data_IF_394148844072
#
_entry.id   IF_394148844072
#
_cell.length_a   1.000
_cell.length_b   1.000
_cell.length_c   1.000
_cell.angle_alpha   90.00
_cell.angle_beta   90.00
_cell.angle_gamma   90.00
#
_symmetry.space_group_name_H-M   'P 1'
#
loop_
_entity.id
_entity.type
_entity.pdbx_description
1 polymer ?
#
# COMPACT_ATOMS: atom_id res chain seq x y z
N UNK A 1 -22.05 -3.93 27.23
CA UNK A 1 -20.40 -3.80 27.00
C UNK A 1 -19.91 -2.50 27.84
N UNK A 2 -18.97 -3.21 28.24
CA UNK A 2 -18.12 -1.64 28.66
C UNK A 2 -17.33 -0.60 27.79
N UNK A 3 -17.90 0.02 28.05
CA UNK A 3 -16.72 1.20 26.72
C UNK A 3 -15.35 0.98 26.92
N UNK A 4 -14.69 1.18 25.81
CA UNK A 4 -12.90 0.58 25.44
C UNK A 4 -12.61 1.63 26.24
N UNK A 5 -11.03 0.90 26.78
CA UNK A 5 -10.09 1.61 27.50
C UNK A 5 -8.93 0.85 27.47
N UNK A 6 -7.94 2.01 28.00
CA UNK A 6 -6.74 0.92 27.63
C UNK A 6 -6.58 -0.57 28.85
N UNK A 7 -5.38 -1.08 28.62
CA UNK A 7 -5.76 -2.41 29.05
C UNK A 7 -4.66 -2.14 30.56
N UNK A 8 -5.15 -2.32 31.38
CA UNK A 8 -5.01 -2.43 32.82
C UNK A 8 -3.33 -3.42 32.94
N UNK A 9 -2.12 -3.06 34.01
CA UNK A 9 -0.83 -3.67 34.20
C UNK A 9 -0.99 -4.99 34.04
N UNK A 10 -1.68 -5.68 34.77
CA UNK A 10 -2.01 -7.47 34.24
C UNK A 10 -2.14 -7.82 32.87
N UNK A 11 -3.05 -7.11 32.17
CA UNK A 11 -3.89 -7.12 30.87
C UNK A 11 -2.68 -7.16 29.42
N UNK A 12 -2.04 -5.92 30.03
CA UNK A 12 -0.79 -5.59 29.24
C UNK A 12 0.34 -6.54 29.26
N UNK A 13 0.59 -6.54 30.63
CA UNK A 13 2.12 -8.25 30.84
C UNK A 13 1.46 -8.98 30.05
N UNK A 14 0.56 -9.70 30.33
CA UNK A 14 -0.50 -10.99 29.34
C UNK A 14 -0.18 -10.78 27.75
N UNK A 15 -0.88 -9.77 27.25
CA UNK A 15 -1.12 -9.34 25.68
C UNK A 15 0.65 -9.13 25.45
N UNK A 16 1.64 -8.52 26.11
CA UNK A 16 3.37 -8.47 25.75
C UNK A 16 3.39 -10.17 25.11
N UNK A 17 3.07 -11.26 26.51
CA UNK A 17 3.59 -12.21 26.13
C UNK A 17 3.31 -12.82 24.87
N UNK A 18 1.56 -12.47 24.44
CA UNK A 18 1.43 -13.49 23.48
C UNK A 18 1.79 -12.47 22.15
N UNK A 19 1.91 -11.34 22.39
CA UNK A 19 2.80 -10.69 21.50
C UNK A 19 4.01 -11.31 21.08
N UNK A 20 4.86 -11.64 22.16
CA UNK A 20 6.16 -12.09 22.20
C UNK A 20 6.11 -13.24 21.59
N UNK A 21 5.28 -14.74 21.57
CA UNK A 21 5.09 -15.66 21.10
C UNK A 21 4.65 -15.37 19.66
N UNK A 22 3.65 -14.54 19.27
CA UNK A 22 3.46 -14.66 18.08
C UNK A 22 4.81 -14.15 17.08
N UNK A 23 5.41 -13.33 17.28
CA UNK A 23 7.07 -12.63 16.87
C UNK A 23 8.20 -13.63 17.13
N UNK A 24 8.25 -14.81 18.17
CA UNK A 24 8.84 -15.99 18.24
C UNK A 24 8.27 -17.02 16.83
N UNK A 25 7.14 -16.84 16.57
CA UNK A 25 6.60 -18.34 16.13
C UNK A 25 6.66 -17.35 14.11
N UNK A 26 6.29 -16.39 14.29
CA UNK A 26 6.52 -15.73 12.82
C UNK A 26 7.39 -14.48 13.03
N UNK A 27 8.04 -14.33 13.00
CA UNK A 27 9.24 -12.95 13.20
C UNK A 27 8.98 -12.21 12.07
N UNK A 28 8.61 -12.44 10.97
CA UNK A 28 8.36 -11.27 9.42
C UNK A 28 7.43 -10.16 9.66
N UNK A 29 6.48 -10.77 10.70
CA UNK A 29 5.05 -10.29 11.17
C UNK A 29 5.78 -9.22 12.18
N UNK A 30 7.21 -9.11 13.10
CA UNK A 30 7.08 -8.37 14.15
C UNK A 30 6.79 -7.21 14.25
N UNK A 31 7.53 -6.40 12.38
CA UNK A 31 7.07 -4.96 12.61
C UNK A 31 5.01 -4.25 12.68
N UNK A 32 4.58 -5.19 12.14
CA UNK A 32 3.35 -5.16 11.97
C UNK A 32 2.25 -5.77 13.83
N UNK A 33 2.98 -6.36 14.79
CA UNK A 33 2.70 -6.76 16.06
C UNK A 33 3.08 -6.28 16.60
N UNK A 34 4.24 -5.20 16.39
CA UNK A 34 4.78 -3.96 17.43
C UNK A 34 4.22 -2.46 16.84
N UNK A 35 3.31 -2.65 15.54
CA UNK A 35 2.46 -1.42 15.48
C UNK A 35 1.13 -1.32 15.50
N UNK A 36 0.64 -2.48 15.59
CA UNK A 36 -0.85 -2.53 15.99
C UNK A 36 -1.11 -2.24 17.32
N UNK A 37 -1.81 -1.01 17.68
CA UNK A 37 -2.46 -0.56 19.40
C UNK A 37 -3.47 -1.18 19.88
N UNK A 38 -2.70 -1.99 21.28
CA UNK A 38 -3.94 -2.74 21.86
C UNK A 38 -5.04 -1.85 22.66
N UNK A 39 -6.12 -2.37 22.26
CA UNK A 39 -7.27 -1.40 23.15
C UNK A 39 -8.34 -2.67 23.79
N UNK A 40 -8.40 -2.11 25.15
CA UNK A 40 -9.11 -3.15 26.01
C UNK A 40 -11.13 -3.12 25.58
N UNK A 41 -11.52 -3.73 25.15
CA UNK A 41 -12.76 -4.36 24.76
C UNK A 41 -13.81 -5.26 25.81
N UNK A 42 -14.02 -4.98 27.05
CA UNK A 42 -14.69 -5.71 27.76
C UNK A 42 -15.91 -6.37 27.23
N UNK A 43 -16.17 -7.59 27.49
CA UNK A 43 -17.62 -8.22 27.07
C UNK A 43 -17.21 -8.68 25.46
N UNK A 44 -16.38 -8.27 23.96
CA UNK A 44 -16.26 -8.71 23.19
C UNK A 44 -16.05 -10.39 22.66
N UNK A 45 -15.61 -10.82 23.71
CA UNK A 45 -15.44 -12.43 23.22
C UNK A 45 -14.89 -12.98 22.56
N UNK A 46 -14.08 -12.10 21.75
CA UNK A 46 -12.39 -12.33 20.83
C UNK A 46 -11.83 -10.83 20.55
N UNK A 47 -10.95 -11.18 20.07
CA UNK A 47 -10.35 -10.27 19.60
C UNK A 47 -10.71 -9.49 18.08
N UNK A 48 -10.61 -8.68 17.76
CA UNK A 48 -11.05 -7.73 16.59
C UNK A 48 -9.53 -6.29 16.35
N UNK A 49 -9.59 -6.00 14.57
CA UNK A 49 -8.85 -4.84 14.51
C UNK A 49 -10.05 -3.86 13.55
N UNK A 50 -9.33 -2.40 13.63
CA UNK A 50 -10.26 -1.53 13.06
C UNK A 50 -8.65 -1.08 11.59
N UNK A 51 -9.52 -0.29 10.30
CA UNK A 51 -8.90 0.47 9.57
C UNK A 51 -7.35 1.06 10.05
N UNK A 52 -7.81 1.78 11.44
CA UNK A 52 -6.37 2.45 12.05
C UNK A 52 -5.40 1.42 12.79
N UNK A 53 -5.53 0.27 12.42
CA UNK A 53 -4.67 -0.82 13.05
C UNK A 53 -5.35 -0.58 14.70
N UNK A 54 -5.58 -0.54 15.10
CA UNK A 54 -6.53 -0.55 16.99
C UNK A 54 -6.87 -2.20 16.73
N UNK A 55 -6.23 -2.68 17.82
CA UNK A 55 -6.49 -3.88 18.28
C UNK A 55 -7.36 -4.19 19.43
N UNK A 56 -8.71 -4.40 19.34
CA UNK A 56 -9.81 -4.68 20.30
C UNK A 56 -9.20 -5.81 20.80
N UNK A 57 -9.22 -5.92 22.31
CA UNK A 57 -9.07 -7.36 22.80
C UNK A 57 -10.23 -7.79 24.35
N UNK A 58 -10.26 -8.66 24.35
CA UNK A 58 -11.68 -8.93 25.03
C UNK A 58 -10.33 -9.23 26.74
N UNK A 59 -10.17 -8.72 27.60
CA UNK A 59 -9.50 -8.74 28.54
C UNK A 59 -9.55 -10.11 29.30
N UNK A 60 -10.93 -10.83 29.40
CA UNK A 60 -11.13 -11.77 29.76
C UNK A 60 -10.39 -12.69 29.50
N UNK A 61 -10.05 -12.70 28.21
CA UNK A 61 -9.01 -14.05 27.41
C UNK A 61 -7.82 -13.73 27.18
N UNK A 62 -7.76 -12.69 28.00
CA UNK A 62 -5.95 -12.18 28.58
C UNK A 62 -6.00 -12.92 29.58
N UNK A 63 -6.66 -12.41 30.89
CA UNK A 63 -6.20 -12.78 32.09
C UNK A 63 -7.58 -13.48 33.17
N UNK A 64 -7.17 -13.75 33.66
CA UNK A 64 -8.65 -14.67 35.01
C UNK A 64 -8.91 -16.09 34.19
N UNK A 65 -9.99 -16.22 34.85
CA UNK A 65 -10.41 -17.96 34.54
C UNK A 65 -10.79 -17.96 33.08
N UNK A 66 -11.18 -17.43 32.59
CA UNK A 66 -11.37 -17.50 30.56
C UNK A 66 -10.56 -17.36 30.02
N UNK A 67 -9.18 -16.83 30.33
CA UNK A 67 -8.02 -16.43 29.68
C UNK A 67 -7.44 -17.64 28.89
N UNK A 68 -7.13 -17.38 27.60
CA UNK A 68 -6.39 -18.06 26.83
C UNK A 68 -5.21 -18.46 27.21
N UNK A 69 -5.15 -19.91 26.61
CA UNK A 69 -3.42 -20.13 26.69
C UNK A 69 -2.65 -19.42 25.91
N UNK A 70 -1.50 -18.71 26.03
CA UNK A 70 -0.57 -18.01 25.81
C UNK A 70 -0.29 -17.79 23.91
N UNK A 71 -0.37 -19.23 23.37
CA UNK A 71 -0.05 -19.67 22.28
C UNK A 71 -1.37 -19.27 21.19
N UNK A 72 -2.26 -19.49 22.16
CA UNK A 72 -3.68 -19.33 21.57
C UNK A 72 -4.23 -17.99 21.18
N UNK A 73 -3.49 -17.16 22.46
CA UNK A 73 -3.84 -15.37 22.25
C UNK A 73 -3.13 -15.11 21.17
N UNK A 74 -1.84 -15.75 21.28
CA UNK A 74 -0.54 -15.06 20.25
C UNK A 74 -1.15 -15.51 18.79
N UNK A 75 -1.94 -16.60 18.45
CA UNK A 75 -2.13 -17.60 17.07
C UNK A 75 -3.19 -16.17 16.59
N UNK A 76 -4.78 -16.36 17.70
CA UNK A 76 -5.26 -15.50 17.11
C UNK A 76 -5.09 -13.72 16.95
N UNK A 77 -3.95 -13.41 17.61
CA UNK A 77 -3.14 -11.93 17.21
C UNK A 77 -2.43 -11.93 15.90
N UNK A 78 -1.93 -13.14 15.51
CA UNK A 78 -1.28 -13.57 14.14
C UNK A 78 -2.34 -13.23 12.95
N UNK A 79 -3.60 -13.60 13.58
CA UNK A 79 -5.27 -13.55 12.46
C UNK A 79 -5.14 -12.18 12.24
N UNK A 80 -5.47 -11.59 13.32
CA UNK A 80 -6.09 -10.09 13.20
C UNK A 80 -5.17 -9.54 12.77
N UNK A 81 -3.91 -9.58 12.85
CA UNK A 81 -2.30 -8.31 12.12
C UNK A 81 -3.00 -9.21 10.69
N UNK A 82 -3.23 -10.52 10.91
CA UNK A 82 -3.07 -10.96 9.47
C UNK A 82 -3.95 -10.44 7.83
N UNK A 83 -5.44 -9.77 8.71
CA UNK A 83 -6.28 -8.73 8.04
C UNK A 83 -5.93 -7.39 7.66
N UNK A 84 -5.32 -6.59 8.53
CA UNK A 84 -4.37 -5.56 8.84
C UNK A 84 -2.67 -5.46 7.14
N UNK A 85 -2.47 -6.49 7.63
CA UNK A 85 -1.71 -6.28 6.30
C UNK A 85 -1.79 -7.03 5.04
N UNK A 86 -2.87 -7.68 4.98
CA UNK A 86 -3.84 -7.73 3.72
C UNK A 86 -4.79 -7.20 2.92
N UNK A 87 -4.82 -5.96 3.63
CA UNK A 87 -5.44 -4.65 3.26
C UNK A 87 -6.94 -4.95 3.53
N UNK A 88 -7.76 -5.90 3.78
CA UNK A 88 -9.00 -7.16 3.72
C UNK A 88 -10.28 -5.67 4.00
N UNK A 89 -9.96 -4.93 4.56
CA UNK A 89 -10.64 -3.82 4.84
C UNK A 89 -10.72 -2.70 3.60
N UNK A 90 -9.93 -2.62 2.56
CA UNK A 90 -9.69 -1.89 1.58
C UNK A 90 -10.13 -2.29 0.21
N UNK A 91 -10.37 -3.89 0.51
CA UNK A 91 -10.01 -4.90 -0.30
C UNK A 91 -11.80 -5.01 -0.61
N UNK A 92 -12.40 -4.72 0.74
CA UNK A 92 -13.93 -5.51 0.79
C UNK A 92 -14.87 -4.12 -0.13
N UNK A 93 -14.01 -2.61 0.31
CA UNK A 93 -14.50 -1.88 -0.79
C UNK A 93 -15.57 -2.42 -1.96
N UNK A 94 -14.11 -2.80 -3.00
CA UNK A 94 -13.97 -2.92 -4.13
C UNK A 94 -15.31 -4.16 -4.13
N UNK A 95 -16.06 -4.78 -3.87
CA UNK A 95 -17.05 -6.04 -3.33
C UNK A 95 -18.15 -5.50 -4.18
N UNK A 96 -18.65 -6.55 -5.21
CA UNK A 96 -20.14 -6.28 -6.00
C UNK A 96 -21.23 -5.91 -4.81
N UNK A 97 -22.13 -4.68 -4.70
CA UNK A 97 -23.07 -4.36 -3.96
C UNK A 97 -24.52 -4.59 -4.18
N UNK A 98 -25.09 -5.40 -3.09
CA UNK A 98 -24.55 -5.52 -1.41
C UNK A 98 -23.96 -6.28 -1.71
N UNK A 99 -22.77 -6.11 -0.71
CA UNK A 99 -21.67 -7.06 -0.01
C UNK A 99 -22.30 -8.17 0.60
N UNK A 100 -22.04 -9.14 0.88
CA UNK A 100 -22.20 -10.53 1.84
C UNK A 100 -21.70 -10.13 3.22
N UNK A 101 -21.46 -9.48 3.99
CA UNK A 101 -20.11 -9.70 4.56
C UNK A 101 -19.80 -10.31 5.69
N UNK A 102 -20.78 -11.81 5.85
CA UNK A 102 -20.45 -12.54 6.59
C UNK A 102 -19.64 -14.06 5.90
N UNK A 103 -19.94 -13.40 3.95
CA UNK A 103 -19.14 -14.48 3.31
C UNK A 103 -17.71 -13.81 3.17
N UNK A 104 -17.82 -12.70 3.06
CA UNK A 104 -15.85 -11.73 3.19
C UNK A 104 -15.57 -11.87 4.26
N UNK A 105 -16.02 -11.94 5.42
CA UNK A 105 -15.50 -12.74 6.63
C UNK A 105 -14.93 -14.11 6.43
N UNK A 106 -15.41 -15.31 6.21
CA UNK A 106 -15.25 -16.55 5.88
C UNK A 106 -13.82 -16.16 4.95
N UNK A 107 -14.03 -15.91 3.50
CA UNK A 107 -13.21 -15.47 2.96
C UNK A 107 -12.06 -15.13 3.27
N UNK A 108 -11.64 -13.88 3.93
CA UNK A 108 -10.69 -13.21 4.56
C UNK A 108 -10.24 -14.07 5.35
N UNK A 109 -10.96 -14.96 6.11
CA UNK A 109 -10.17 -15.57 7.21
C UNK A 109 -9.55 -16.96 6.89
N UNK A 110 -10.01 -17.37 5.53
CA UNK A 110 -9.78 -18.83 4.83
C UNK A 110 -8.37 -18.33 4.31
N UNK A 111 -8.12 -16.89 3.72
CA UNK A 111 -6.43 -16.67 2.88
C UNK A 111 -6.10 -16.54 4.32
N UNK A 112 -6.19 -16.33 5.82
CA UNK A 112 -5.04 -16.17 6.56
C UNK A 112 -4.90 -17.04 7.20
N UNK A 113 -5.70 -18.09 7.46
CA UNK A 113 -5.94 -19.10 8.48
C UNK A 113 -5.04 -20.26 7.83
N UNK A 114 -5.51 -20.52 6.48
CA UNK A 114 -4.16 -21.66 5.88
C UNK A 114 -2.78 -21.22 5.53
N UNK A 115 -2.37 -20.00 5.44
CA UNK A 115 -1.12 -19.58 5.68
C UNK A 115 -0.37 -19.94 7.22
N UNK A 116 -1.20 -19.10 8.09
CA UNK A 116 -0.89 -19.58 9.63
C UNK A 116 -1.00 -20.88 9.59
N UNK A 117 -1.71 -21.72 9.24
CA UNK A 117 -1.77 -23.36 9.81
C UNK A 117 -0.46 -23.46 8.86
N UNK A 118 0.29 -23.64 7.42
CA UNK A 118 1.22 -23.79 6.83
C UNK A 118 2.65 -23.41 7.71
N UNK A 119 2.48 -22.22 8.65
CA UNK A 119 3.13 -21.53 9.51
C UNK A 119 3.24 -22.56 11.05
N UNK A 120 2.80 -23.33 10.99
CA UNK A 120 2.81 -24.16 11.91
C UNK A 120 1.93 -23.45 13.32
N UNK A 121 1.35 -22.33 12.90
CA UNK A 121 0.49 -21.75 14.27
C UNK A 121 -0.70 -22.54 14.07
N UNK A 122 -0.65 -22.86 15.97
CA UNK A 122 -1.53 -23.33 16.61
C UNK A 122 -2.87 -22.96 16.85
N UNK A 123 -3.87 -22.72 15.63
CA UNK A 123 -4.92 -22.11 15.68
C UNK A 123 -5.99 -22.76 16.29
N UNK A 124 -7.22 -22.06 16.97
CA UNK A 124 -8.19 -22.30 17.97
C UNK A 124 -9.14 -23.88 17.27
N UNK A 125 -9.89 -24.49 17.36
CA UNK A 125 -10.38 -25.83 17.24
C UNK A 125 -11.78 -24.87 16.29
N UNK A 126 -12.22 -24.86 15.00
CA UNK A 126 -13.32 -24.70 14.30
C UNK A 126 -13.02 -23.60 13.21
N UNK A 127 -11.77 -23.05 13.47
CA UNK A 127 -11.23 -22.05 12.11
C UNK A 127 -11.87 -22.34 11.02
N UNK A 128 -12.13 -21.05 10.12
CA UNK A 128 -12.47 -21.37 8.74
C UNK A 128 -11.33 -21.18 8.06
N UNK A 129 -11.60 -22.41 7.31
CA UNK A 129 -10.41 -22.76 6.40
C UNK A 129 -10.56 -22.82 4.75
N UNK A 130 -9.94 -22.52 3.78
CA UNK A 130 -10.46 -23.01 2.44
C UNK A 130 -11.09 -24.19 2.24
N UNK A 131 -10.94 -25.55 2.80
CA UNK A 131 -11.61 -26.21 2.46
C UNK A 131 -12.96 -26.76 3.53
N UNK A 132 -13.33 -25.37 4.63
CA UNK A 132 -14.47 -25.39 5.33
C UNK A 132 -15.59 -25.19 3.83
N UNK A 133 -15.31 -24.69 2.90
CA UNK A 133 -16.44 -24.81 1.62
C UNK A 133 -15.91 -24.76 0.24
N UNK A 134 -14.99 -26.68 0.62
CA UNK A 134 -14.63 -26.94 -0.76
C UNK A 134 -13.17 -26.51 -1.51
N UNK A 135 -13.03 -25.20 -1.34
CA UNK A 135 -11.60 -24.37 -1.88
C UNK A 135 -10.50 -25.49 -1.79
N UNK A 136 -9.39 -24.98 -2.66
CA UNK A 136 -8.36 -24.97 -2.64
C UNK A 136 -7.83 -24.10 -1.67
N UNK A 137 -6.95 -24.76 -0.79
CA UNK A 137 -5.47 -23.75 0.52
C UNK A 137 -4.42 -22.60 -0.98
N UNK A 138 -4.45 -21.61 -0.23
CA UNK A 138 -3.33 -20.99 -1.07
C UNK A 138 -4.07 -19.58 -2.30
N UNK A 139 -5.39 -19.87 -1.98
CA UNK A 139 -6.33 -18.73 -3.06
C UNK A 139 -5.96 -17.34 -2.36
N UNK A 140 -6.82 -16.78 -2.88
CA UNK A 140 -7.12 -15.16 -2.30
C UNK A 140 -8.55 -14.77 -1.98
N UNK A 141 -9.32 -14.12 -0.74
CA UNK A 141 -10.21 -13.58 -0.34
C UNK A 141 -11.34 -13.48 -1.05
N UNK A 142 -11.35 -12.85 -2.77
CA UNK A 142 -11.99 -12.91 -3.64
C UNK A 142 -12.68 -13.92 -4.21
N UNK A 143 -11.36 -14.97 -4.48
CA UNK A 143 -12.67 -16.00 -5.34
C UNK A 143 -12.97 -16.91 -3.82
N UNK A 144 -12.20 -16.87 -2.88
CA UNK A 144 -13.04 -17.65 -2.13
C UNK A 144 -14.81 -16.86 -1.54
N UNK A 145 -14.41 -15.65 -1.56
CA UNK A 145 -16.07 -15.13 -1.46
C UNK A 145 -16.63 -15.45 -2.55
N UNK A 146 -16.42 -15.09 -4.28
CA UNK A 146 -17.20 -15.37 -4.89
C UNK A 146 -17.84 -16.72 -4.65
N UNK A 147 -17.08 -17.89 -4.27
CA UNK A 147 -17.01 -19.12 -4.20
C UNK A 147 -18.87 -19.23 -3.74
N UNK A 148 -17.67 -18.35 -2.50
CA UNK A 148 -19.18 -18.35 -1.65
C UNK A 148 -20.63 -18.08 -1.47
N UNK A 149 -20.92 -16.91 -2.43
CA UNK A 149 -21.92 -16.27 -3.30
C UNK A 149 -22.17 -16.64 -4.44
N UNK A 150 -21.80 -17.51 -5.05
CA UNK A 150 -22.05 -17.83 -6.38
C UNK A 150 -23.47 -18.99 -5.95
N UNK A 151 -24.65 -18.97 -6.66
CA UNK A 151 -25.78 -19.77 -5.97
C UNK A 151 -25.45 -20.88 -7.39
N UNK A 152 -24.63 -21.06 -8.33
CA UNK A 152 -24.15 -22.11 -8.96
C UNK A 152 -23.15 -22.96 -8.41
N UNK A 153 -22.24 -22.31 -7.92
CA UNK A 153 -21.36 -22.87 -7.30
C UNK A 153 -21.61 -24.72 -6.33
N UNK A 154 -20.76 -25.32 -6.23
CA UNK A 154 -21.40 -26.91 -6.05
C UNK A 154 -21.75 -26.63 -4.80
N UNK A 155 -22.68 -27.14 -4.32
CA UNK A 155 -23.01 -26.89 -2.77
C UNK A 155 -22.48 -27.89 -1.80
N UNK A 156 -21.18 -27.70 -1.56
CA UNK A 156 -20.31 -28.71 -0.75
C UNK A 156 -20.81 -27.55 0.67
N UNK A 157 -21.85 -28.44 1.54
CA UNK A 157 -22.57 -28.09 2.59
C UNK A 157 -21.62 -28.18 3.50
N UNK A 158 -21.89 -26.54 3.84
CA UNK A 158 -22.16 -26.35 5.25
C UNK A 158 -21.28 -24.78 5.76
N UNK A 159 -22.03 -23.76 4.85
CA UNK A 159 -21.23 -22.29 5.46
C UNK A 159 -21.79 -22.43 6.77
N UNK A 160 -20.90 -21.92 7.14
CA UNK A 160 -21.37 -22.34 9.12
C UNK A 160 -22.71 -21.44 9.21
N UNK A 161 -23.46 -22.19 9.93
CA UNK A 161 -24.46 -21.54 10.56
C UNK A 161 -24.44 -20.17 11.24
N UNK A 162 -25.45 -18.94 10.83
CA UNK A 162 -24.99 -17.79 11.59
C UNK A 162 -25.19 -18.29 12.81
N UNK A 163 -24.31 -17.73 13.48
CA UNK A 163 -24.00 -18.29 14.39
C UNK A 163 -24.21 -15.98 14.99
N UNK A 164 -25.75 -15.58 15.27
CA UNK A 164 -26.38 -14.99 15.68
C UNK A 164 -25.50 -14.66 17.11
N UNK A 165 -24.52 -13.93 17.26
CA UNK A 165 -23.75 -13.09 17.79
C UNK A 165 -21.98 -13.11 17.50
N UNK A 166 -21.67 -13.49 16.18
CA UNK A 166 -20.39 -13.62 16.34
C UNK A 166 -20.02 -11.67 15.55
N UNK A 167 -19.39 -11.14 16.92
CA UNK A 167 -18.49 -9.69 16.39
C UNK A 167 -17.93 -9.87 15.01
N UNK A 168 -17.27 -10.90 14.53
CA UNK A 168 -16.18 -10.83 13.36
C UNK A 168 -15.39 -9.83 13.45
N UNK A 169 -13.95 -9.62 12.56
CA UNK A 169 -13.12 -9.82 12.69
C UNK A 169 -12.78 -7.65 12.83
N UNK A 170 -13.75 -7.50 12.91
CA UNK A 170 -14.16 -5.91 12.84
C UNK A 170 -13.89 -5.13 11.57
N UNK A 171 -13.93 -3.95 11.53
CA UNK A 171 -13.82 -3.26 10.48
C UNK A 171 -12.48 -3.13 9.38
N UNK A 172 -11.11 -3.75 10.56
CA UNK A 172 -10.00 -3.59 9.62
C UNK A 172 -10.02 -4.97 8.85
N UNK A 173 -11.18 -5.94 9.07
CA UNK A 173 -10.95 -7.01 7.98
C UNK A 173 -11.85 -6.61 6.80
N UNK A 174 -12.32 -5.62 6.91
CA UNK A 174 -14.01 -5.47 6.02
C UNK A 174 -15.21 -5.73 6.73
N UNK A 175 -15.73 -6.50 7.61
CA UNK A 175 -16.75 -6.42 8.84
C UNK A 175 -17.43 -5.06 9.12
N UNK A 176 -18.75 -5.05 9.33
CA UNK A 176 -19.52 -4.20 9.96
C UNK A 176 -18.59 -3.64 11.35
N UNK A 177 -18.45 -2.50 12.07
CA UNK A 177 -17.76 -1.84 13.06
C UNK A 177 -17.83 -2.83 13.98
N UNK A 178 -16.95 -3.26 15.22
CA UNK A 178 -17.71 -4.17 16.33
C UNK A 178 -18.28 -3.38 17.51
N UNK A 179 -18.45 -3.79 18.73
CA UNK A 179 -18.76 -2.89 19.62
C UNK A 179 -18.12 -1.69 20.24
N UNK A 180 -18.40 -0.95 20.26
CA UNK A 180 -17.41 -0.07 21.04
C UNK A 180 -15.89 0.29 20.30
N UNK A 181 -15.65 -0.02 18.82
CA UNK A 181 -15.09 0.40 18.18
C UNK A 181 -14.63 1.87 17.66
N UNK A 182 -13.43 2.30 17.95
CA UNK A 182 -13.42 3.76 18.26
C UNK A 182 -13.56 4.40 16.67
N UNK A 183 -14.08 5.71 16.26
CA UNK A 183 -13.86 6.24 14.88
C UNK A 183 -12.42 6.59 14.21
N UNK A 184 -12.66 7.27 13.69
CA UNK A 184 -11.66 7.52 12.75
C UNK A 184 -10.70 9.11 13.64
N UNK A 185 -11.77 10.06 14.23
CA UNK A 185 -11.19 10.45 14.98
C UNK A 185 -10.36 9.82 16.09
N UNK A 186 -8.99 10.98 16.27
CA UNK A 186 -8.38 10.53 17.47
C UNK A 186 -9.03 10.07 18.87
N UNK A 187 -9.12 9.24 19.56
CA UNK A 187 -9.59 9.09 20.49
C UNK A 187 -8.46 9.15 21.63
N UNK A 188 -9.10 9.66 22.91
CA UNK A 188 -8.19 9.41 24.09
C UNK A 188 -7.90 8.42 24.69
N UNK A 189 -7.96 6.86 23.86
CA UNK A 189 -7.36 5.92 24.24
C UNK A 189 -6.09 5.34 23.03
N UNK A 190 -6.17 5.87 22.13
CA UNK A 190 -5.15 5.82 21.13
C UNK A 190 -5.56 5.99 19.76
N UNK A 191 -4.41 7.25 19.27
CA UNK A 191 -4.40 7.66 17.70
C UNK A 191 -4.49 6.76 16.96
N UNK A 192 -4.14 5.26 16.94
CA UNK A 192 -4.07 4.20 15.83
C UNK A 192 -2.89 4.96 14.63
N UNK A 193 -2.56 4.38 13.54
CA UNK A 193 -2.05 4.51 12.38
C UNK A 193 -2.84 5.17 11.58
N UNK A 194 -2.12 6.02 10.63
CA UNK A 194 -2.83 6.46 9.41
C UNK A 194 -2.26 5.54 8.50
N UNK A 195 -2.64 6.05 7.21
CA UNK A 195 -2.76 4.84 6.06
C UNK A 195 -1.19 4.90 5.55
N UNK A 196 -0.50 5.98 5.20
CA UNK A 196 0.92 6.22 4.98
C UNK A 196 1.67 5.34 5.81
N UNK A 197 1.37 5.51 7.19
CA UNK A 197 2.32 4.60 8.33
C UNK A 197 1.75 3.15 8.17
N UNK A 198 0.73 2.73 7.90
CA UNK A 198 0.39 1.29 7.50
C UNK A 198 0.66 0.69 6.43
N UNK A 199 0.95 1.41 4.94
CA UNK A 199 1.32 1.03 4.57
C UNK A 199 2.97 0.76 4.69
N UNK A 200 3.73 1.63 4.85
CA UNK A 200 5.02 1.63 5.09
C UNK A 200 4.95 -0.03 6.22
N UNK A 201 4.65 -0.29 7.32
CA UNK A 201 4.22 -1.45 8.29
C UNK A 201 4.29 -2.48 7.10
N UNK A 202 3.17 -2.90 5.93
CA UNK A 202 3.11 -3.28 5.27
C UNK A 202 4.52 -3.67 4.51
N UNK A 203 4.95 -2.99 3.85
CA UNK A 203 6.25 -3.12 2.71
C UNK A 203 7.61 -3.57 3.38
N UNK A 204 7.68 -3.06 5.06
CA UNK A 204 7.90 -3.71 5.57
C UNK A 204 8.38 -5.07 6.02
N UNK A 205 6.94 -5.51 6.41
CA UNK A 205 6.68 -7.06 6.96
C UNK A 205 6.99 -7.95 5.13
N UNK A 206 6.56 -7.09 3.90
CA UNK A 206 6.81 -7.97 2.86
C UNK A 206 8.35 -8.38 2.87
N UNK A 207 9.19 -7.25 3.05
CA UNK A 207 10.38 -7.25 2.54
C UNK A 207 10.96 -8.41 3.96
N UNK A 208 10.88 -8.35 5.24
CA UNK A 208 11.18 -9.35 5.79
C UNK A 208 10.09 -10.82 5.43
N UNK A 209 9.39 -11.08 5.23
CA UNK A 209 8.61 -11.88 4.44
C UNK A 209 9.78 -12.74 2.90
N UNK A 210 10.21 -12.21 2.13
CA UNK A 210 10.96 -11.92 1.15
C UNK A 210 12.29 -12.48 1.69
N UNK A 211 13.00 -11.99 3.03
CA UNK A 211 14.03 -12.27 3.48
C UNK A 211 14.26 -13.85 4.11
N UNK A 212 12.44 -14.20 4.82
CA UNK A 212 12.03 -15.31 5.52
C UNK A 212 12.18 -16.81 4.50
N UNK A 213 12.52 -16.31 3.12
CA UNK A 213 12.22 -17.73 2.16
C UNK A 213 12.75 -18.97 2.26
N UNK A 214 12.75 -20.12 2.51
CA UNK A 214 13.70 -21.08 3.27
C UNK A 214 12.47 -22.24 3.10
N UNK A 215 13.06 -23.57 3.72
CA UNK A 215 12.91 -24.82 4.54
C UNK A 215 12.68 -24.84 5.74
N UNK A 216 11.73 -24.49 6.59
CA UNK A 216 11.47 -24.78 7.93
C UNK A 216 10.98 -23.56 9.43
N UNK A 217 10.87 -24.12 10.19
CA UNK A 217 10.25 -23.31 11.19
C UNK A 217 11.15 -21.76 10.89
N UNK A 218 10.11 -20.87 11.09
CA UNK A 218 10.39 -19.45 10.30
C UNK A 218 10.26 -18.58 8.83
N UNK A 219 10.57 -19.93 8.27
CA UNK A 219 9.87 -19.77 6.21
C UNK A 219 8.75 -19.33 5.77
N UNK A 220 8.16 -18.05 5.54
CA UNK A 220 7.29 -18.19 5.45
C UNK A 220 6.35 -19.10 4.31
N UNK A 221 5.14 -18.77 4.24
CA UNK A 221 4.12 -19.25 3.82
C UNK A 221 4.03 -18.88 2.28
N UNK A 222 3.63 -19.60 0.93
CA UNK A 222 3.62 -19.56 -0.05
C UNK A 222 2.73 -18.67 -0.09
N UNK A 223 1.48 -18.41 -0.10
CA UNK A 223 0.42 -17.46 -0.42
C UNK A 223 0.96 -16.05 0.48
N UNK A 224 1.89 -16.04 1.41
CA UNK A 224 2.53 -14.80 2.03
C UNK A 224 3.64 -14.58 1.28
N UNK A 225 4.44 -15.36 0.64
CA UNK A 225 5.71 -15.02 0.05
C UNK A 225 5.03 -14.74 -1.51
N UNK A 226 3.77 -14.76 -1.80
CA UNK A 226 3.53 -14.06 -2.96
C UNK A 226 2.18 -12.40 -2.64
N UNK A 227 2.07 -12.46 -1.60
CA UNK A 227 1.61 -11.48 -1.31
C UNK A 227 2.37 -10.19 -0.49
N UNK A 228 4.09 -11.12 -0.35
CA UNK A 228 5.41 -9.91 0.13
C UNK A 228 5.49 -9.76 -1.57
N UNK A 229 5.65 -10.50 -2.58
CA UNK A 229 5.89 -10.20 -4.11
C UNK A 229 5.27 -9.34 -4.74
N UNK A 230 3.43 -9.32 -4.66
CA UNK A 230 2.91 -7.83 -4.89
C UNK A 230 3.42 -6.82 -4.36
N UNK A 231 3.51 -6.73 -2.90
CA UNK A 231 3.17 -5.27 -2.33
C UNK A 231 4.74 -4.57 -3.07
N UNK A 232 5.53 -5.67 -2.88
CA UNK A 232 6.95 -5.33 -3.39
C UNK A 232 7.60 -5.12 -4.87
N UNK A 233 6.72 -5.63 -5.69
CA UNK A 233 6.44 -5.33 -6.92
C UNK A 233 6.98 -4.03 -7.15
N UNK A 234 8.24 -3.56 -8.10
CA UNK A 234 8.37 -2.21 -8.63
C UNK A 234 7.66 -1.90 -9.47
N UNK A 235 7.95 -0.53 -9.44
CA UNK A 235 7.18 0.09 -10.27
C UNK A 235 7.36 -0.41 -11.94
N UNK A 236 6.42 -0.78 -12.83
CA UNK A 236 6.80 -1.68 -14.06
C UNK A 236 7.96 -1.01 -15.19
N UNK A 237 7.79 0.56 -14.74
CA UNK A 237 9.16 1.46 -15.32
C UNK A 237 10.54 1.18 -14.35
N UNK A 238 11.56 1.15 -14.92
CA UNK A 238 12.89 0.77 -14.04
C UNK A 238 13.41 2.74 -14.60
N UNK A 239 12.48 3.61 -13.23
CA UNK A 239 12.68 4.92 -13.68
C UNK A 239 14.36 5.16 -13.06
N UNK A 240 15.05 4.45 -11.71
CA UNK A 240 16.36 4.96 -11.68
C UNK A 240 17.23 5.49 -12.55
N UNK A 241 16.84 3.93 -13.63
CA UNK A 241 17.65 3.73 -14.92
C UNK A 241 17.05 5.03 -15.91
N UNK A 242 16.03 5.04 -16.09
CA UNK A 242 15.74 6.21 -17.39
C UNK A 242 16.21 7.59 -16.85
N UNK A 243 15.52 8.16 -15.87
CA UNK A 243 16.20 9.02 -15.27
C UNK A 243 17.94 9.20 -14.62
N UNK A 244 18.40 8.40 -14.46
CA UNK A 244 19.81 8.16 -14.35
C UNK A 244 20.47 8.88 -16.12
N UNK A 245 20.02 7.94 -17.17
CA UNK A 245 20.17 9.02 -18.96
C UNK A 245 19.67 9.97 -18.96
N UNK A 246 19.00 10.34 -18.34
CA UNK A 246 18.22 11.89 -18.80
C UNK A 246 19.24 12.58 -17.87
N UNK A 247 19.38 12.35 -16.33
CA UNK A 247 20.17 13.37 -15.68
C UNK A 247 21.75 13.32 -16.78
N UNK A 248 22.39 12.23 -16.96
CA UNK A 248 23.58 12.28 -17.63
C UNK A 248 23.33 13.01 -18.81
N UNK A 249 22.43 13.03 -19.84
CA UNK A 249 22.16 13.83 -20.72
C UNK A 249 22.25 15.17 -20.60
N UNK A 250 21.09 15.80 -19.55
CA UNK A 250 20.77 17.26 -18.93
C UNK A 250 22.53 18.09 -18.44
N UNK A 251 23.41 16.96 -17.71
CA UNK A 251 24.70 17.14 -17.27
C UNK A 251 25.55 17.24 -18.01
N UNK A 252 25.47 16.54 -18.73
CA UNK A 252 26.68 16.41 -20.16
C UNK A 252 26.85 17.86 -20.74
N UNK A 253 25.28 18.70 -21.42
CA UNK A 253 25.02 19.95 -21.63
C UNK A 253 25.08 21.01 -20.54
N UNK A 254 25.46 20.37 -19.19
CA UNK A 254 25.68 21.70 -18.25
C UNK A 254 26.80 21.51 -17.65
N UNK A 255 28.05 20.20 -18.41
CA UNK A 255 29.50 20.14 -18.16
C UNK A 255 30.60 21.05 -18.26
N UNK A 256 30.19 21.91 -19.14
CA UNK A 256 30.84 23.23 -19.20
C UNK A 256 30.98 24.01 -18.04
N UNK A 257 30.30 23.48 -16.97
CA UNK A 257 30.65 24.17 -15.47
C UNK A 257 30.46 24.03 -14.36
N UNK A 258 31.51 22.85 -14.11
CA UNK A 258 32.19 22.36 -12.83
C UNK A 258 32.53 23.35 -11.59
N UNK A 259 31.71 24.10 -11.32
CA UNK A 259 32.04 24.86 -10.26
C UNK A 259 32.03 24.40 -8.91
N UNK A 260 33.33 24.48 -7.81
CA UNK A 260 33.44 24.99 -6.56
C UNK A 260 32.16 26.60 -6.64
N UNK A 261 31.05 26.03 -5.36
CA UNK A 261 30.04 27.30 -5.26
C UNK A 261 30.29 27.82 -3.89
N UNK A 262 30.47 28.98 -4.10
CA UNK A 262 30.89 29.96 -2.56
C UNK A 262 29.59 30.90 -2.41
N UNK A 263 28.84 29.79 -3.10
CA UNK A 263 26.98 30.29 -2.24
C UNK A 263 26.57 29.88 -1.11
N UNK A 264 26.93 30.77 -0.05
CA UNK A 264 26.55 30.73 1.15
C UNK A 264 26.92 29.87 2.35
N UNK A 265 28.08 30.25 2.92
CA UNK A 265 28.67 29.03 3.43
C UNK A 265 27.62 28.60 4.60
N UNK A 266 27.89 27.10 5.17
CA UNK A 266 27.35 26.53 5.99
C UNK A 266 27.03 27.35 7.19
N UNK A 267 26.21 27.69 7.99
CA UNK A 267 26.26 28.39 9.24
C UNK A 267 26.59 27.86 10.06
N UNK A 268 26.97 26.28 10.28
CA UNK A 268 27.78 25.61 11.38
C UNK A 268 29.07 25.26 10.64
N UNK A 269 29.71 26.66 10.71
CA UNK A 269 30.77 26.85 10.51
C UNK A 269 31.74 26.67 10.84
N UNK A 270 33.35 26.29 11.05
CA UNK A 270 34.44 26.74 11.91
C UNK A 270 34.75 28.53 11.60
N UNK A 271 34.92 29.24 12.78
CA UNK A 271 35.16 30.21 12.77
C UNK A 271 36.85 30.84 11.88
N UNK A 272 36.53 31.61 10.83
CA UNK A 272 37.81 31.85 9.68
C UNK A 272 38.51 30.62 9.22
N UNK A 273 37.23 29.88 8.58
CA UNK A 273 37.78 28.56 8.09
C UNK A 273 36.19 28.34 6.67
N UNK A 274 36.71 28.79 5.61
CA UNK A 274 35.25 28.74 4.41
C UNK A 274 35.28 27.19 3.90
N UNK A 275 34.68 26.48 4.44
CA UNK A 275 34.45 25.09 3.97
C UNK A 275 33.69 24.83 2.53
N UNK A 276 34.48 24.00 2.17
CA UNK A 276 33.68 23.81 0.70
C UNK A 276 32.71 23.26 0.90
N UNK A 277 31.18 23.45 0.39
CA UNK A 277 29.74 22.57 0.09
C UNK A 277 29.68 21.92 -0.99
N UNK A 278 29.95 20.60 -0.25
CA UNK A 278 29.17 19.62 -1.67
C UNK A 278 27.95 20.01 -1.35
N UNK A 279 27.49 20.15 -3.29
CA UNK A 279 25.77 20.11 -3.81
C UNK A 279 26.12 19.02 -4.75
N UNK A 280 25.05 18.38 -4.89
CA UNK A 280 24.94 17.23 -6.13
C UNK A 280 23.88 17.91 -6.58
N UNK A 281 23.99 17.96 -8.11
CA UNK A 281 22.91 18.09 -9.10
C UNK A 281 21.52 17.58 -8.54
N UNK A 282 20.55 18.32 -8.05
CA UNK A 282 18.76 17.74 -8.05
C UNK A 282 17.84 18.03 -9.13
N UNK A 283 17.66 17.20 -9.58
CA UNK A 283 16.99 17.72 -10.85
C UNK A 283 15.27 18.02 -10.03
N UNK A 284 14.54 18.79 -11.35
CA UNK A 284 13.45 19.31 -10.80
C UNK A 284 12.74 18.42 -12.25
N UNK A 285 11.67 17.89 -11.46
CA UNK A 285 10.31 16.52 -12.60
C UNK A 285 9.35 17.06 -12.03
N UNK A 286 8.68 17.64 -13.39
CA UNK A 286 6.99 17.46 -12.96
C UNK A 286 6.47 16.36 -13.73
N UNK A 287 5.31 15.80 -13.31
CA UNK A 287 4.47 14.74 -13.76
C UNK A 287 3.47 14.92 -14.39
N UNK A 288 3.20 14.84 -15.25
CA UNK A 288 0.98 14.83 -15.97
C UNK A 288 0.73 13.71 -16.13
N UNK A 289 -0.31 13.80 -14.99
CA UNK A 289 -1.31 12.27 -15.28
C UNK A 289 -2.46 12.53 -15.99
N UNK A 290 -2.88 12.11 -16.76
CA UNK A 290 -4.17 11.79 -17.51
C UNK A 290 -5.48 11.43 -17.24
N UNK A 291 -6.64 12.69 -16.87
CA UNK A 291 -7.28 12.13 -16.16
C UNK A 291 -8.88 12.27 -16.55
N UNK A 292 -8.25 12.09 -18.82
CA UNK A 292 -9.69 12.23 -19.06
C UNK A 292 -10.22 10.78 -19.51
N UNK A 293 -11.59 11.11 -19.72
CA UNK A 293 -13.00 9.89 -19.99
C UNK A 293 -12.11 8.56 -20.72
N UNK A 294 -11.16 8.75 -21.01
CA UNK A 294 -10.75 7.38 -22.17
C UNK A 294 -9.79 6.65 -20.52
N UNK A 295 -9.45 7.17 -19.51
CA UNK A 295 -8.25 6.20 -18.24
C UNK A 295 -9.42 5.66 -17.63
N UNK A 296 -9.30 4.41 -17.37
CA UNK A 296 -9.92 3.75 -16.34
C UNK A 296 -9.37 3.55 -15.37
N UNK A 297 -10.06 3.21 -14.31
CA UNK A 297 -9.46 3.32 -13.08
C UNK A 297 -8.23 2.50 -12.75
N UNK A 298 -8.07 1.11 -13.29
CA UNK A 298 -7.35 0.59 -13.73
C UNK A 298 -6.06 1.04 -13.99
N UNK A 299 -6.28 2.12 -15.30
CA UNK A 299 -5.19 2.81 -15.76
C UNK A 299 -4.50 3.87 -14.79
N UNK A 300 -5.48 4.81 -14.12
CA UNK A 300 -4.93 5.57 -12.93
C UNK A 300 -4.17 4.64 -11.88
N UNK A 301 -4.86 3.80 -11.41
CA UNK A 301 -4.23 2.88 -10.78
C UNK A 301 -2.50 2.59 -11.21
N UNK A 302 -2.44 2.13 -12.45
CA UNK A 302 -1.26 1.85 -13.42
C UNK A 302 0.00 3.57 -13.04
N UNK A 303 -0.68 4.33 -13.10
CA UNK A 303 -0.50 5.41 -13.32
C UNK A 303 0.17 5.94 -11.99
N UNK A 304 -0.85 5.31 -10.90
CA UNK A 304 -0.27 6.38 -9.47
C UNK A 304 0.63 5.59 -9.12
N UNK A 305 1.26 3.87 -9.00
CA UNK A 305 2.17 3.19 -9.31
C UNK A 305 3.76 3.68 -9.98
N UNK A 306 3.30 4.56 -10.89
CA UNK A 306 4.46 4.27 -11.36
C UNK A 306 4.81 6.44 -10.77
N UNK A 307 3.96 7.08 -10.83
CA UNK A 307 4.50 8.20 -9.46
C UNK A 307 4.68 7.84 -8.34
N UNK A 308 4.56 6.64 -7.75
CA UNK A 308 5.47 6.44 -6.47
C UNK A 308 6.95 6.11 -7.12
N UNK A 309 6.71 5.08 -8.25
CA UNK A 309 8.45 5.06 -8.70
C UNK A 309 8.89 6.11 -8.84
N UNK A 310 8.55 7.36 -9.57
CA UNK A 310 9.05 8.19 -9.71
C UNK A 310 9.87 8.55 -7.86
N UNK A 311 9.09 9.05 -7.29
CA UNK A 311 9.15 9.65 -6.21
C UNK A 311 10.50 8.56 -5.32
N UNK A 312 10.20 7.63 -5.64
CA UNK A 312 11.55 6.83 -4.89
C UNK A 312 12.84 6.47 -5.42
N UNK A 313 12.84 6.80 -7.49
CA UNK A 313 14.45 6.60 -7.79
C UNK A 313 15.58 7.87 -7.47
N UNK A 314 16.32 7.27 -7.00
CA UNK A 314 17.50 7.92 -6.81
C UNK A 314 18.03 9.25 -7.32
N UNK A 315 18.09 10.04 -6.87
CA UNK A 315 18.79 11.62 -7.71
C UNK A 315 17.76 12.82 -7.74
N UNK A 316 16.36 12.39 -7.67
CA UNK A 316 14.93 13.08 -7.64
C UNK A 316 15.07 13.61 -6.16
N UNK A 317 15.04 14.90 -5.65
CA UNK A 317 14.86 15.61 -4.37
C UNK A 317 13.15 15.52 -4.40
N UNK A 318 12.84 14.83 -3.39
CA UNK A 318 11.14 14.76 -3.27
C UNK A 318 10.44 16.19 -3.24
N UNK A 319 11.04 16.94 -2.75
CA UNK A 319 10.35 18.58 -2.64
C UNK A 319 10.43 19.42 -4.22
N UNK A 320 11.46 19.16 -5.20
CA UNK A 320 11.34 18.92 -6.46
C UNK A 320 9.99 18.10 -7.04
N UNK A 321 9.71 17.35 -7.16
CA UNK A 321 8.34 17.05 -7.83
C UNK A 321 6.96 17.25 -7.90
N UNK A 322 6.84 17.61 -8.86
CA UNK A 322 5.31 18.13 -9.20
C UNK A 322 4.34 17.74 -9.98
N UNK A 323 3.05 17.30 -9.14
CA UNK A 323 2.43 16.58 -10.03
C UNK A 323 1.12 17.68 -10.65
N UNK A 324 0.82 17.02 -11.76
CA UNK A 324 -0.69 18.00 -12.84
C UNK A 324 -1.61 16.86 -12.86
N UNK A 325 -2.41 17.00 -12.57
CA UNK A 325 -3.71 15.84 -13.14
C UNK A 325 -4.16 17.17 -14.67
N UNK A 326 -3.96 16.95 -15.86
CA UNK A 326 -4.53 17.12 -16.71
C UNK A 326 -5.74 16.45 -18.04
N UNK A 327 -6.99 16.86 -18.29
CA UNK A 327 -7.57 16.19 -19.38
C UNK A 327 -7.58 17.60 -21.17
N UNK A 328 -9.00 18.17 -21.07
CA UNK A 328 -8.80 19.59 -21.82
C UNK A 328 -8.13 20.44 -21.34
N UNK A 329 -8.09 20.46 -19.64
CA UNK A 329 -7.38 21.20 -19.45
C UNK A 329 -6.12 20.91 -18.43
N UNK A 330 -5.57 21.89 -17.77
CA UNK A 330 -4.18 21.06 -16.51
C UNK A 330 -4.92 22.01 -15.32
N UNK A 331 -5.12 20.89 -14.12
CA UNK A 331 -4.02 21.69 -12.73
C UNK A 331 -3.27 22.56 -12.79
N UNK A 332 -3.37 23.45 -11.40
CA UNK A 332 -1.78 24.15 -11.13
C UNK A 332 -0.78 22.98 -10.61
N UNK A 333 0.27 22.94 -10.98
CA UNK A 333 1.22 21.96 -10.77
C UNK A 333 1.77 22.29 -9.22
N UNK A 334 1.39 21.12 -8.46
CA UNK A 334 1.40 20.61 -6.98
C UNK A 334 2.60 20.40 -6.69
N UNK A 335 3.76 20.42 -5.52
CA UNK A 335 4.56 19.84 -5.00
C UNK A 335 4.29 18.75 -4.26
N UNK A 336 5.08 17.41 -4.61
CA UNK A 336 4.33 16.11 -4.16
C UNK A 336 5.22 15.49 -3.55
N UNK A 337 5.21 14.96 -2.12
CA UNK A 337 6.42 14.38 -1.19
C UNK A 337 5.81 12.49 -0.75
N UNK A 338 4.21 12.46 -1.13
CA UNK A 338 3.70 11.78 -1.09
C UNK A 338 2.66 11.27 -1.68
N UNK A 339 2.04 10.15 -2.48
CA UNK A 339 1.09 9.67 -2.96
C UNK A 339 -0.37 9.98 -2.59
N UNK A 340 -0.62 10.26 -1.04
CA UNK A 340 -1.99 10.82 -0.39
C UNK A 340 -1.46 12.38 -0.69
N UNK A 341 -0.23 12.71 -1.21
CA UNK A 341 -0.83 14.60 -1.52
C UNK A 341 -1.45 14.55 -2.91
N UNK A 342 -1.44 13.70 -3.91
CA UNK A 342 -2.24 13.79 -4.94
C UNK A 342 -3.31 13.55 -4.98
N UNK A 343 -4.29 15.02 -5.93
CA UNK A 343 -5.68 14.93 -5.92
C UNK A 343 -5.95 14.79 -7.38
N UNK A 344 -6.24 14.27 -8.01
CA UNK A 344 -6.81 13.90 -9.18
C UNK A 344 -8.23 14.40 -10.01
N UNK A 345 -7.78 15.53 -10.38
CA UNK A 345 -9.80 16.19 -10.70
C UNK A 345 -9.51 16.15 -12.28
N UNK A 346 -10.62 15.64 -13.03
CA UNK A 346 -11.20 15.72 -14.47
C UNK A 346 -12.26 14.67 -14.81
N UNK A 347 -12.40 14.67 -16.14
CA UNK A 347 -13.00 14.25 -16.66
C UNK A 347 -13.40 14.49 -18.02
N UNK A 348 -12.66 15.18 -18.48
CA UNK A 348 -13.10 16.25 -20.06
C UNK A 348 -12.38 14.93 -21.36
N UNK A 349 -12.25 15.77 -22.52
CA UNK A 349 -11.63 15.30 -23.61
C UNK A 349 -10.09 15.65 -23.17
N UNK A 350 -9.01 14.95 -24.18
CA UNK A 350 -7.99 15.10 -23.99
C UNK A 350 -7.13 15.77 -25.26
N UNK A 351 -6.13 16.65 -24.57
CA UNK A 351 -5.01 17.36 -24.41
C UNK A 351 -3.95 17.71 -24.25
N UNK A 352 -2.88 16.36 -23.93
CA UNK A 352 -1.60 16.34 -23.07
C UNK A 352 -0.75 17.60 -23.84
N UNK A 353 -1.00 18.49 -24.64
CA UNK A 353 -0.09 19.73 -24.89
C UNK A 353 -0.28 21.06 -24.05
N UNK A 354 -1.67 21.27 -23.71
CA UNK A 354 -2.15 21.43 -22.23
C UNK A 354 -1.25 21.05 -20.84
N UNK A 355 -1.17 20.40 -20.63
CA UNK A 355 -0.31 19.62 -19.26
C UNK A 355 0.94 19.90 -19.54
N UNK A 356 1.77 19.38 -20.51
CA UNK A 356 2.82 19.84 -20.91
C UNK A 356 3.52 21.46 -21.00
N UNK A 357 2.34 22.06 -21.51
CA UNK A 357 2.97 23.45 -21.59
C UNK A 357 2.70 24.03 -19.88
N UNK A 358 2.00 23.53 -18.89
CA UNK A 358 1.25 23.97 -17.66
C UNK A 358 2.52 23.45 -17.09
N UNK A 359 3.12 22.46 -17.03
CA UNK A 359 3.93 21.65 -16.57
C UNK A 359 5.41 22.59 -16.63
N UNK A 360 5.64 23.19 -17.99
CA UNK A 360 7.24 23.49 -18.51
C UNK A 360 7.50 24.90 -17.30
N UNK A 361 6.31 25.47 -18.03
CA UNK A 361 5.69 26.71 -17.16
C UNK A 361 5.81 26.96 -15.44
N UNK A 362 6.22 25.99 -14.96
CA UNK A 362 6.25 25.70 -13.89
C UNK A 362 7.43 26.57 -12.99
N UNK A 363 7.63 26.76 -11.88
CA UNK A 363 8.51 27.56 -11.31
C UNK A 363 8.67 26.99 -9.79
N UNK A 364 10.10 26.30 -9.70
CA UNK A 364 11.29 26.33 -10.65
C UNK A 364 11.24 25.44 -11.98
N UNK A 365 11.81 25.67 -13.29
CA UNK A 365 11.12 25.13 -14.21
C UNK A 365 11.99 23.76 -14.09
N UNK A 366 10.82 22.29 -14.54
CA UNK A 366 11.48 20.92 -14.46
C UNK A 366 12.67 21.02 -15.78
N UNK A 367 13.16 20.08 -15.28
CA UNK A 367 14.47 19.30 -16.31
C UNK A 367 13.80 18.00 -16.85
N UNK A 368 12.77 17.77 -16.50
CA UNK A 368 12.19 16.46 -17.16
C UNK A 368 10.92 16.80 -16.91
N UNK A 369 10.28 16.27 -17.51
CA UNK A 369 8.31 16.10 -17.97
C UNK A 369 7.62 14.68 -18.12
N UNK A 370 7.34 14.36 -17.52
CA UNK A 370 6.73 12.90 -17.40
C UNK A 370 5.12 12.98 -18.16
N UNK A 371 4.94 11.98 -18.56
CA UNK A 371 3.44 12.04 -19.20
C UNK A 371 2.83 10.92 -18.50
N UNK A 372 1.96 10.56 -17.93
CA UNK A 372 1.01 9.24 -17.55
C UNK A 372 0.03 9.43 -18.70
N UNK A 373 -0.53 8.47 -19.78
CA UNK A 373 -1.58 8.76 -20.57
C UNK A 373 -1.90 7.29 -21.12
N UNK A 374 -3.09 6.61 -21.59
CA UNK A 374 -3.29 5.86 -22.61
C UNK A 374 -2.46 6.45 -23.88
N UNK A 375 -2.27 7.15 -24.55
CA UNK A 375 -1.38 7.91 -25.42
C UNK A 375 -2.38 8.00 -26.50
N UNK A 376 -4.06 7.85 -26.27
CA UNK A 376 -4.84 8.91 -27.70
C UNK A 376 -5.35 10.21 -27.27
N UNK A 377 -4.04 11.07 -27.48
CA UNK A 377 -3.94 12.36 -27.39
C UNK A 377 -3.22 13.37 -28.17
N UNK A 378 -2.99 14.81 -28.62
CA UNK A 378 -2.57 15.23 -29.61
C UNK A 378 -1.28 15.50 -28.58
N UNK A 379 0.06 15.06 -29.32
CA UNK A 379 1.34 15.59 -28.92
C UNK A 379 2.01 17.09 -29.15
N UNK A 380 2.84 17.65 -28.49
CA UNK A 380 3.75 19.06 -29.18
C UNK A 380 4.31 18.20 -30.63
N UNK A 381 4.32 19.24 -31.60
CA UNK A 381 5.36 18.82 -32.47
C UNK A 381 6.51 19.12 -32.45
N UNK A 382 7.48 20.29 -31.43
CA UNK A 382 8.53 20.31 -31.08
C UNK A 382 8.82 19.92 -29.64
N UNK A 383 10.50 19.39 -29.71
CA UNK A 383 10.70 20.00 -28.52
C UNK A 383 10.88 21.14 -27.88
N UNK A 384 10.34 20.45 -26.14
CA UNK A 384 10.26 21.52 -25.36
C UNK A 384 11.87 21.71 -24.46
N UNK A 385 12.03 22.76 -23.92
CA UNK A 385 13.53 23.06 -23.07
C UNK A 385 13.79 21.84 -21.68
N UNK A 386 12.57 21.26 -21.84
CA UNK A 386 12.73 20.19 -21.10
C UNK A 386 12.40 18.86 -21.42
N UNK A 387 13.36 17.97 -21.05
CA UNK A 387 13.26 16.47 -21.72
C UNK A 387 11.95 15.92 -21.36
N UNK A 388 10.74 15.23 -22.30
CA UNK A 388 9.80 14.82 -22.41
C UNK A 388 9.68 13.44 -22.54
N UNK A 389 9.06 12.60 -21.51
CA UNK A 389 9.26 11.25 -21.14
C UNK A 389 7.82 11.00 -21.43
N UNK A 390 7.41 9.77 -21.98
CA UNK A 390 5.80 9.42 -22.70
C UNK A 390 5.69 7.93 -21.96
N UNK A 391 4.94 7.81 -20.54
CA UNK A 391 4.53 6.72 -20.24
C UNK A 391 3.35 6.52 -20.48
N UNK A 392 2.97 5.25 -21.56
CA UNK A 392 2.23 5.04 -22.23
C UNK A 392 1.71 3.81 -21.63
N UNK A 393 0.27 3.97 -20.89
CA UNK A 393 -0.20 2.90 -20.39
C UNK A 393 -1.34 2.17 -20.98
N UNK A 394 -1.06 0.56 -21.19
CA UNK A 394 -2.16 -0.26 -21.73
C UNK A 394 -1.92 -0.40 -23.18
N UNK A 395 -1.42 0.15 -24.00
CA UNK A 395 -1.65 0.86 -25.50
C UNK A 395 -0.13 0.83 -26.39
N UNK A 396 0.73 -0.28 -26.41
CA UNK A 396 1.82 -0.46 -26.96
C UNK A 396 1.93 0.03 -28.49
N UNK A 397 0.23 0.45 -28.92
CA UNK A 397 0.06 0.77 -30.15
C UNK A 397 0.23 2.15 -30.26
N UNK A 398 -0.51 2.93 -29.34
CA UNK A 398 -0.57 3.95 -28.76
C UNK A 398 1.10 4.35 -28.66
N UNK A 399 1.52 3.84 -28.10
CA UNK A 399 3.43 4.40 -27.43
C UNK A 399 4.39 4.55 -29.22
N UNK A 400 3.72 3.54 -30.35
CA UNK A 400 4.09 4.18 -31.29
C UNK A 400 3.72 5.93 -32.18
N UNK A 401 2.40 6.33 -31.41
CA UNK A 401 2.63 7.86 -31.72
C UNK A 401 2.98 8.65 -30.95
N UNK A 402 4.05 8.66 -30.05
CA UNK A 402 4.56 9.57 -29.37
C UNK A 402 6.04 10.06 -30.24
N UNK A 403 5.62 11.39 -29.96
CA UNK A 403 6.72 12.00 -30.39
C UNK A 403 8.32 11.51 -30.72
N UNK A 404 9.13 11.27 -31.50
CA UNK A 404 10.49 10.37 -31.85
C UNK A 404 11.49 11.40 -31.19
N UNK A 405 11.30 12.59 -30.68
CA UNK A 405 12.29 13.25 -29.78
C UNK A 405 12.04 12.66 -28.31
N UNK A 406 11.33 12.78 -28.43
CA UNK A 406 10.71 12.27 -26.94
C UNK A 406 11.53 11.01 -26.20
N UNK A 407 11.28 10.59 -25.07
CA UNK A 407 11.79 9.30 -24.63
C UNK A 407 9.98 7.89 -24.06
N UNK A 408 10.30 7.13 -24.75
CA UNK A 408 8.85 6.83 -24.65
C UNK A 408 8.96 4.96 -23.63
N UNK A 409 8.23 4.53 -22.65
CA UNK A 409 7.48 3.87 -22.15
C UNK A 409 6.74 2.77 -22.06
N UNK A 410 6.20 1.68 -22.31
CA UNK A 410 5.01 1.32 -22.44
C UNK A 410 4.57 1.18 -20.35
N UNK A 411 3.76 1.33 -20.16
CA UNK A 411 3.28 0.59 -18.77
C UNK A 411 1.92 -0.73 -18.90
N UNK A 412 2.27 -1.71 -19.00
CA UNK A 412 0.91 -2.71 -18.62
C UNK A 412 0.12 -2.02 -17.95
N UNK A 413 -1.14 -2.27 -18.28
CA UNK A 413 -2.53 -2.19 -17.28
C UNK A 413 -2.55 -3.10 -16.06
N UNK A 414 -2.82 -3.56 -14.58
CA UNK A 414 -2.47 -4.69 -14.53
C UNK A 414 -1.84 -4.94 -13.79
N UNK A 415 -0.59 -4.55 -13.34
CA UNK A 415 0.93 -4.95 -12.94
C UNK A 415 0.73 -5.33 -11.64
N UNK A 416 -0.17 -5.92 -11.50
CA UNK A 416 -0.59 -6.25 -9.97
C UNK A 416 -1.03 -8.17 -10.26
N UNK A 417 -1.21 -8.05 -11.25
CA UNK A 417 -1.51 -9.81 -12.08
C UNK A 417 -0.46 -10.43 -13.13
N UNK A 418 0.41 -10.75 -12.63
CA UNK A 418 1.21 -11.75 -13.78
C UNK A 418 1.63 -13.35 -12.64
N UNK A 419 0.55 -14.02 -13.02
CA UNK A 419 1.27 -15.46 -12.93
C UNK A 419 1.64 -16.17 -12.28
#
# INVERSE_FOLDING_TARGET
MSAVRVLDPDELRAFRLARLVSAEQMPYFMRALFAAQPVAAPGLGTFAVDAQWRLYLDPALLVGANAWPVPVAGAVLLHEVGHLLRAHAARAEFLPKPAAHLAWNYAADAEINDDLLAAGVGLPEGVITPESFGCASGGIAEDYYTNLVDPSAPSSSSAPADGDGDPGCGSGAGCPAVPGELGAAGSEVTEGLDGAEADLVRRYVAQAVRESSGKGRGSAPAGLARWAGEVLAPPTVEWDRLLRAVIRRVLADQAGRTNYTYSRPSRRGIPGIVAPAMRGPSITVSIVVDTSGSMSADDLDAAMSEVAGVLRAGGVARERVRILACDASSTTAQPVRSIADVTLIGGGGTDMRVGIEAANAARPQPHVVIVLTDGDTPWPDRPSRSHLVCAVIGSDAAAGRTPSWASTVSVPVGAGVRA
#
